data_IF_576509826773
#
_entry.id   IF_576509826773
#
_cell.length_a   1.000
_cell.length_b   1.000
_cell.length_c   1.000
_cell.angle_alpha   90.00
_cell.angle_beta   90.00
_cell.angle_gamma   90.00
#
_symmetry.space_group_name_H-M   'P 1'
#
loop_
_entity.id
_entity.type
_entity.pdbx_description
1 polymer ?
#
# COMPACT_ATOMS: atom_id res chain seq x y z
N UNK A 1 -0.14 25.57 -11.94
CA UNK A 1 -1.99 25.00 -11.65
C UNK A 1 -1.81 23.37 -11.85
N UNK A 2 -1.06 22.97 -10.92
CA UNK A 2 -1.20 21.44 -10.48
C UNK A 2 -2.48 21.15 -10.09
N UNK A 3 -3.57 19.95 -10.31
CA UNK A 3 -4.60 19.47 -10.04
C UNK A 3 -3.92 18.51 -9.12
N UNK A 4 -4.21 19.00 -8.33
CA UNK A 4 -4.17 18.14 -6.17
C UNK A 4 -4.69 16.81 -7.31
N UNK A 5 -4.56 15.74 -7.09
CA UNK A 5 -4.92 14.27 -7.25
C UNK A 5 -4.83 14.72 -5.47
N UNK A 6 -6.20 14.34 -5.10
CA UNK A 6 -6.86 13.80 -3.84
C UNK A 6 -6.61 12.38 -3.71
N UNK A 7 -5.27 11.63 -3.13
CA UNK A 7 -5.02 10.43 -3.21
C UNK A 7 -5.61 10.00 -1.73
N UNK A 8 -6.93 9.18 -1.74
CA UNK A 8 -7.79 8.55 -0.87
C UNK A 8 -6.38 6.99 -0.40
N UNK A 9 -5.87 7.44 0.39
CA UNK A 9 -5.10 6.05 1.48
C UNK A 9 -5.47 6.51 2.12
N UNK A 10 -6.55 4.94 2.88
CA UNK A 10 -6.76 4.75 4.55
C UNK A 10 -6.31 3.71 5.27
N UNK A 11 -6.91 3.83 6.88
CA UNK A 11 -6.40 2.98 7.14
C UNK A 11 -7.53 1.56 7.49
N UNK A 12 -7.36 1.06 8.31
CA UNK A 12 -7.79 -0.25 7.50
C UNK A 12 -8.89 -0.85 8.95
N UNK A 13 -10.67 -0.36 8.64
CA UNK A 13 -11.25 -0.64 9.84
C UNK A 13 -12.28 -2.82 8.89
N UNK A 14 -12.53 -3.44 9.91
CA UNK A 14 -12.83 -4.86 9.95
C UNK A 14 -14.22 -4.67 10.27
N UNK A 15 -15.57 -5.10 9.11
CA UNK A 15 -16.95 -5.68 9.37
C UNK A 15 -17.05 -7.14 8.89
N UNK A 16 -17.68 -7.87 9.95
CA UNK A 16 -17.94 -9.14 9.36
C UNK A 16 -19.42 -8.86 9.14
N UNK A 17 -19.83 -9.73 7.91
CA UNK A 17 -21.45 -9.93 7.44
C UNK A 17 -21.87 -11.16 7.57
N UNK A 18 -22.81 -11.40 8.63
CA UNK A 18 -22.72 -13.08 8.53
C UNK A 18 -23.97 -13.56 7.88
N UNK A 19 -23.80 -14.49 6.79
CA UNK A 19 -24.98 -15.63 6.50
C UNK A 19 -24.43 -16.82 6.06
N UNK A 20 -25.53 -17.75 6.35
CA UNK A 20 -25.41 -18.89 6.64
C UNK A 20 -25.38 -20.09 5.61
N UNK A 21 -24.40 -20.76 5.21
CA UNK A 21 -24.65 -22.57 4.61
C UNK A 21 -23.22 -22.48 3.86
N UNK A 22 -22.54 -21.83 3.58
CA UNK A 22 -20.56 -22.04 3.27
C UNK A 22 -19.83 -21.82 4.27
N UNK A 23 -19.68 -22.05 5.46
CA UNK A 23 -19.37 -21.12 6.49
C UNK A 23 -17.94 -21.82 6.68
N UNK A 24 -17.47 -23.28 6.57
CA UNK A 24 -16.25 -23.84 6.78
C UNK A 24 -15.03 -23.24 5.60
N UNK A 25 -15.44 -22.86 4.79
CA UNK A 25 -14.39 -22.12 3.61
C UNK A 25 -14.13 -21.18 3.81
N UNK A 26 -15.78 -20.47 4.02
CA UNK A 26 -15.56 -18.78 4.72
C UNK A 26 -14.37 -18.37 6.31
N UNK A 27 -15.21 -19.14 7.28
CA UNK A 27 -14.38 -19.34 8.30
C UNK A 27 -12.67 -19.02 8.19
N UNK A 28 -12.24 -20.40 7.29
CA UNK A 28 -10.49 -20.25 7.10
C UNK A 28 -10.07 -19.24 6.35
N UNK A 29 -10.78 -18.39 5.05
CA UNK A 29 -9.99 -18.02 4.23
C UNK A 29 -10.96 -15.90 5.15
N UNK A 30 -11.77 -15.85 5.98
CA UNK A 30 -11.84 -14.74 6.76
C UNK A 30 -10.95 -14.57 7.85
N UNK A 31 -10.50 -15.79 8.60
CA UNK A 31 -9.41 -15.70 9.71
C UNK A 31 -7.56 -15.20 9.08
N UNK A 32 -7.75 -15.77 7.85
CA UNK A 32 -6.36 -15.56 6.95
C UNK A 32 -6.19 -14.34 6.16
N UNK A 33 -7.28 -13.92 6.34
CA UNK A 33 -7.34 -12.58 5.45
C UNK A 33 -7.22 -11.45 6.94
N UNK A 34 -7.64 -11.86 7.91
CA UNK A 34 -8.05 -11.01 9.09
C UNK A 34 -6.42 -10.70 9.62
N UNK A 35 -5.69 -12.27 9.45
CA UNK A 35 -4.53 -11.92 9.72
C UNK A 35 -3.57 -11.27 9.29
N UNK A 36 -3.72 -11.75 7.72
CA UNK A 36 -2.89 -10.77 6.46
C UNK A 36 -3.55 -9.46 6.97
N UNK A 37 -3.82 -8.94 7.01
CA UNK A 37 -4.48 -7.23 7.08
C UNK A 37 -4.28 -6.60 8.39
N UNK A 38 -3.94 -7.54 9.32
CA UNK A 38 -2.88 -6.94 10.57
C UNK A 38 -1.23 -7.49 10.96
N UNK A 39 -0.90 -8.36 9.66
CA UNK A 39 0.66 -8.35 9.71
C UNK A 39 0.77 -7.28 8.36
N UNK A 40 -0.13 -6.48 7.44
CA UNK A 40 0.30 -5.92 6.68
C UNK A 40 -0.10 -4.11 7.21
N UNK A 41 -1.00 -3.99 8.47
CA UNK A 41 -1.25 -2.91 8.84
C UNK A 41 0.00 -1.87 8.92
N UNK A 42 1.01 -2.34 9.56
CA UNK A 42 2.22 -1.27 10.00
C UNK A 42 2.88 -0.96 8.70
N UNK A 43 2.42 -1.45 7.49
CA UNK A 43 3.49 -1.80 6.43
C UNK A 43 2.26 -0.41 5.46
N UNK A 44 1.03 -0.38 5.24
CA UNK A 44 0.03 0.74 4.90
C UNK A 44 0.26 1.87 5.57
N UNK A 45 0.15 1.87 7.18
CA UNK A 45 0.34 3.18 8.04
C UNK A 45 1.35 3.91 7.97
N UNK A 46 2.92 3.07 7.90
CA UNK A 46 3.98 3.66 7.30
C UNK A 46 4.33 4.27 6.29
N UNK A 47 3.68 3.67 4.97
CA UNK A 47 3.69 4.21 3.81
C UNK A 47 2.29 5.54 4.00
N UNK A 48 1.71 5.49 4.14
CA UNK A 48 0.58 6.38 4.54
C UNK A 48 1.23 7.67 5.06
N UNK A 49 2.26 7.06 6.46
CA UNK A 49 2.71 8.88 7.18
C UNK A 49 3.53 9.38 6.34
N UNK A 50 4.22 8.53 5.31
CA UNK A 50 5.39 8.93 4.88
C UNK A 50 5.01 10.28 3.53
N UNK A 51 3.52 9.67 2.92
CA UNK A 51 3.00 11.01 2.17
C UNK A 51 2.58 11.65 2.79
N UNK A 52 2.19 11.58 4.05
CA UNK A 52 1.54 12.80 4.62
C UNK A 52 2.19 13.70 5.17
N UNK A 53 3.49 13.04 5.85
CA UNK A 53 5.04 14.07 5.71
C UNK A 53 5.49 14.87 4.81
N UNK A 54 5.99 13.91 3.71
CA UNK A 54 5.77 14.56 2.57
C UNK A 54 5.38 16.00 1.79
N UNK A 55 3.88 15.51 1.80
CA UNK A 55 3.04 16.86 1.43
C UNK A 55 2.73 18.12 2.29
N UNK A 56 3.88 17.60 3.62
CA UNK A 56 3.32 19.11 4.18
C UNK A 56 5.00 19.69 4.30
N UNK A 57 5.72 19.54 2.93
CA UNK A 57 6.85 19.87 2.41
C UNK A 57 6.39 21.15 1.15
N UNK A 58 6.84 22.48 1.96
CA UNK A 58 6.71 23.36 0.96
C UNK A 58 7.93 24.21 0.03
N UNK A 59 9.20 23.16 0.79
CA UNK A 59 10.51 24.21 -0.11
C UNK A 59 11.38 22.59 -0.24
N UNK A 60 12.12 23.16 -1.75
CA UNK A 60 12.21 22.04 -3.08
C UNK A 60 13.65 21.34 -1.94
N UNK A 61 14.63 22.18 -1.49
CA UNK A 61 15.84 21.69 -0.91
C UNK A 61 15.16 21.11 0.40
N UNK A 62 14.32 21.05 0.89
CA UNK A 62 13.78 20.26 2.02
C UNK A 62 13.37 19.44 1.29
N UNK A 63 12.44 19.16 0.35
CA UNK A 63 11.58 18.21 -0.28
C UNK A 63 12.86 17.22 -0.66
N UNK A 64 14.02 17.73 -1.50
CA UNK A 64 15.16 16.60 -1.50
C UNK A 64 15.61 15.88 -0.51
N UNK A 65 15.93 17.06 0.63
CA UNK A 65 16.71 16.30 1.87
C UNK A 65 16.00 14.92 2.32
N UNK A 66 14.85 15.33 2.68
CA UNK A 66 13.50 14.42 3.02
C UNK A 66 13.54 13.31 2.06
N UNK A 67 13.09 13.07 0.82
CA UNK A 67 13.34 12.19 -0.23
C UNK A 67 14.76 11.43 -0.07
N UNK A 68 15.97 12.11 -0.22
CA UNK A 68 17.22 10.83 0.11
C UNK A 68 17.04 10.43 1.52
N UNK A 69 16.65 11.12 2.87
CA UNK A 69 16.92 10.94 4.23
C UNK A 69 16.17 10.32 4.82
N UNK A 70 14.90 9.92 4.16
CA UNK A 70 13.55 9.74 4.81
C UNK A 70 12.32 8.54 3.66
N UNK A 71 12.20 9.21 2.94
CA UNK A 71 11.68 8.76 1.67
C UNK A 71 12.07 7.55 1.23
N UNK A 72 13.49 7.90 0.39
CA UNK A 72 13.97 6.25 -0.03
C UNK A 72 14.20 5.39 0.98
N UNK A 73 14.89 5.36 2.20
CA UNK A 73 15.15 4.86 3.72
C UNK A 73 13.85 3.98 3.85
N UNK A 74 12.81 4.76 4.00
CA UNK A 74 11.66 4.20 4.61
C UNK A 74 10.78 3.39 3.47
N UNK A 75 11.02 3.61 2.48
CA UNK A 75 10.06 2.88 1.36
C UNK A 75 10.83 1.55 0.97
N UNK A 76 12.41 1.58 1.36
CA UNK A 76 13.39 0.29 1.51
C UNK A 76 12.84 -0.69 2.57
N UNK A 77 12.40 -0.07 3.60
CA UNK A 77 12.32 -0.81 4.99
C UNK A 77 10.42 -1.14 4.78
N UNK A 78 9.83 -0.82 3.76
CA UNK A 78 8.24 -1.13 4.22
C UNK A 78 8.41 -2.06 2.86
N UNK A 79 9.46 -2.10 1.96
CA UNK A 79 9.94 -3.50 0.89
C UNK A 79 9.89 -4.09 1.75
N UNK A 80 10.92 -4.25 2.24
CA UNK A 80 11.33 -5.57 2.96
C UNK A 80 10.91 -6.20 3.93
N UNK A 81 9.86 -5.74 4.09
CA UNK A 81 8.83 -5.93 5.62
C UNK A 81 7.67 -6.30 4.84
N UNK A 82 7.75 -6.07 3.76
CA UNK A 82 6.44 -6.37 2.87
C UNK A 82 6.62 -7.69 2.22
N UNK A 83 8.07 -8.16 1.97
CA UNK A 83 8.43 -9.43 1.63
C UNK A 83 8.90 -10.25 2.67
N UNK A 84 8.93 -9.91 3.98
CA UNK A 84 8.70 -10.95 5.00
C UNK A 84 7.43 -11.35 5.08
N UNK A 85 6.43 -10.39 4.98
CA UNK A 85 4.88 -11.00 4.98
C UNK A 85 4.58 -12.35 3.98
N UNK A 86 4.81 -12.28 2.51
CA UNK A 86 5.15 -12.81 1.74
C UNK A 86 5.19 -14.68 2.34
N UNK A 87 6.16 -14.52 2.91
CA UNK A 87 6.94 -16.10 3.85
C UNK A 87 5.62 -16.29 5.08
N UNK A 88 4.92 -15.75 5.26
CA UNK A 88 3.68 -16.46 6.47
C UNK A 88 2.53 -16.91 5.45
N UNK A 89 2.74 -16.86 4.32
CA UNK A 89 1.26 -16.95 3.21
C UNK A 89 1.37 -18.06 2.53
N UNK A 90 0.34 -18.60 1.93
CA UNK A 90 0.59 -19.62 0.57
C UNK A 90 -0.67 -20.13 -0.11
N UNK A 91 -1.98 -19.00 0.55
CA UNK A 91 -2.65 -18.96 -0.64
C UNK A 91 -2.59 -18.00 -1.74
N UNK A 92 -2.70 -18.63 -3.13
CA UNK A 92 -1.96 -18.19 -4.28
C UNK A 92 -2.84 -16.94 -4.46
N UNK A 93 -4.32 -16.84 -4.41
CA UNK A 93 -4.90 -15.29 -4.72
C UNK A 93 -5.03 -14.33 -3.97
N UNK A 94 -4.48 -14.47 -2.72
CA UNK A 94 -3.42 -13.39 -1.41
C UNK A 94 -2.53 -13.24 -2.00
N UNK A 95 -1.65 -14.04 -2.55
CA UNK A 95 0.21 -13.52 -3.15
C UNK A 95 -0.04 -13.05 -4.33
N UNK A 96 -1.02 -13.34 -4.71
CA UNK A 96 -0.99 -12.38 -6.00
C UNK A 96 -1.14 -11.06 -6.16
N UNK A 97 -2.31 -11.14 -5.17
CA UNK A 97 -2.75 -9.80 -4.45
C UNK A 97 -1.72 -8.62 -3.61
N UNK A 98 -1.03 -10.01 -2.61
CA UNK A 98 0.42 -9.16 -2.41
C UNK A 98 1.57 -8.80 -3.42
N UNK A 99 1.67 -9.57 -3.70
CA UNK A 99 2.54 -8.98 -4.98
C UNK A 99 2.89 -7.65 -5.66
N UNK A 100 1.90 -7.03 -5.94
CA UNK A 100 1.43 -5.33 -6.26
C UNK A 100 1.79 -4.68 -5.61
N UNK A 101 2.16 -4.84 -4.04
CA UNK A 101 2.48 -3.84 -2.51
C UNK A 101 4.21 -4.05 -2.98
N UNK A 102 4.84 -4.65 -2.81
CA UNK A 102 6.12 -4.60 -3.18
C UNK A 102 6.65 -4.04 -4.72
N UNK A 103 5.40 -4.11 -5.56
CA UNK A 103 6.15 -4.00 -6.44
C UNK A 103 6.06 -2.54 -6.94
N UNK A 104 4.94 -1.93 -6.04
CA UNK A 104 4.63 -0.43 -5.90
C UNK A 104 5.68 0.13 -5.03
N UNK A 105 6.31 -0.33 -4.40
CA UNK A 105 7.17 0.77 -3.24
C UNK A 105 8.88 0.49 -4.25
N UNK A 106 9.07 -0.56 -5.05
CA UNK A 106 10.41 -0.87 -5.67
C UNK A 106 10.32 0.03 -6.81
N UNK A 107 9.22 0.41 -7.78
CA UNK A 107 8.99 1.65 -8.61
C UNK A 107 9.03 3.45 -7.96
N UNK A 108 7.94 3.00 -6.74
CA UNK A 108 8.54 4.44 -6.39
C UNK A 108 9.76 4.73 -5.61
N UNK A 109 10.97 4.02 -5.13
CA UNK A 109 12.16 3.92 -4.86
C UNK A 109 12.82 4.17 -6.01
N UNK A 110 12.64 3.40 -7.44
CA UNK A 110 12.89 3.58 -8.65
C UNK A 110 12.65 5.37 -8.99
N UNK A 111 11.11 5.94 -8.77
CA UNK A 111 11.02 7.13 -9.10
C UNK A 111 11.75 8.44 -8.45
N UNK A 112 12.04 8.36 -7.60
CA UNK A 112 12.42 9.11 -6.29
C UNK A 112 14.23 9.16 -6.41
N UNK A 113 14.66 7.87 -7.05
CA UNK A 113 16.03 7.96 -6.94
C UNK A 113 16.41 8.89 -8.68
N UNK A 114 15.38 8.49 -9.51
CA UNK A 114 15.39 9.31 -11.09
C UNK A 114 15.28 10.94 -10.94
N UNK A 115 14.35 11.21 -9.93
CA UNK A 115 14.08 12.37 -9.69
C UNK A 115 14.67 13.54 -9.13
N UNK A 116 15.87 12.69 -7.98
CA UNK A 116 16.84 13.56 -7.50
C UNK A 116 18.29 13.87 -8.63
N UNK A 117 18.25 12.36 -9.51
CA UNK A 117 18.60 12.69 -10.64
C UNK A 117 18.13 13.70 -11.33
N UNK A 118 17.38 14.25 -11.39
CA UNK A 118 16.71 15.05 -12.86
C UNK A 118 16.50 14.51 -13.92
N UNK A 119 16.12 13.12 -14.01
CA UNK A 119 15.80 12.20 -14.85
C UNK A 119 14.20 12.49 -14.89
N UNK A 120 13.66 12.46 -16.72
CA UNK A 120 12.44 12.55 -16.72
C UNK A 120 11.65 11.49 -16.95
N UNK A 121 12.48 9.67 -16.76
CA UNK A 121 11.78 9.01 -16.77
C UNK A 121 11.22 8.50 -15.30
N UNK A 122 11.32 9.63 -14.42
CA UNK A 122 10.62 9.30 -12.78
C UNK A 122 9.20 9.75 -13.13
N UNK A 123 8.66 10.55 -13.84
CA UNK A 123 7.06 10.85 -13.89
C UNK A 123 6.29 9.47 -14.14
N UNK A 124 6.87 8.69 -15.24
CA UNK A 124 6.17 7.27 -15.23
C UNK A 124 6.49 6.57 -14.99
N UNK A 125 7.89 6.28 -14.22
CA UNK A 125 7.88 5.39 -12.63
C UNK A 125 6.66 5.67 -11.44
N UNK A 126 6.47 7.20 -11.11
CA UNK A 126 5.51 7.58 -10.05
C UNK A 126 4.03 7.32 -10.21
N UNK A 127 3.94 7.15 -12.15
CA UNK A 127 2.36 6.77 -12.37
C UNK A 127 2.08 5.14 -12.19
N UNK A 128 3.61 4.64 -12.65
CA UNK A 128 3.09 2.93 -12.88
C UNK A 128 3.25 2.51 -11.38
N UNK A 129 3.76 3.16 -10.37
CA UNK A 129 3.43 2.90 -8.67
C UNK A 129 2.16 3.01 -8.27
N UNK A 130 1.32 4.27 -8.38
CA UNK A 130 0.68 4.70 -8.02
C UNK A 130 -0.30 3.80 -8.80
N UNK A 131 -0.36 3.34 -9.71
CA UNK A 131 -1.70 2.33 -10.57
C UNK A 131 -1.53 0.91 -10.13
N UNK A 132 -0.40 0.51 -9.71
CA UNK A 132 0.03 -0.75 -8.82
C UNK A 132 -0.66 -0.88 -7.53
N UNK A 133 -0.06 0.43 -6.91
CA UNK A 133 -0.55 0.74 -5.39
C UNK A 133 -2.71 0.60 -5.02
N UNK A 134 -3.19 1.17 -6.12
CA UNK A 134 -4.62 1.08 -6.61
C UNK A 134 -4.89 -0.08 -7.03
N UNK A 135 -4.39 -0.46 -7.47
CA UNK A 135 -4.64 -2.06 -7.94
C UNK A 135 -4.54 -3.26 -6.79
N UNK A 136 -3.62 -2.78 -5.95
CA UNK A 136 -3.76 -3.27 -4.73
C UNK A 136 -4.75 -3.90 -4.00
N UNK A 137 -5.16 -2.23 -3.48
CA UNK A 137 -6.19 -1.91 -2.85
C UNK A 137 -7.13 -2.54 -3.55
N UNK A 138 -7.70 -2.28 -4.88
CA UNK A 138 -8.91 -2.70 -5.15
C UNK A 138 -8.78 -4.17 -5.66
N UNK A 139 -8.10 -5.23 -5.51
CA UNK A 139 -7.46 -6.51 -5.75
C UNK A 139 -8.09 -7.28 -4.03
N UNK A 140 -7.40 -6.66 -3.42
CA UNK A 140 -7.25 -6.94 -2.07
C UNK A 140 -8.98 -6.45 -1.25
N UNK A 141 -9.80 -5.53 -1.73
CA UNK A 141 -11.12 -5.75 -1.07
C UNK A 141 -12.05 -6.56 -1.87
N UNK A 142 -11.54 -6.71 -3.13
CA UNK A 142 -12.45 -7.90 -4.06
C UNK A 142 -12.16 -9.23 -3.41
N UNK A 143 -11.06 -9.68 -3.28
CA UNK A 143 -10.68 -10.52 -2.62
C UNK A 143 -11.23 -11.04 -0.89
N UNK A 144 -11.34 -9.69 0.07
CA UNK A 144 -11.94 -10.01 1.39
C UNK A 144 -13.19 -9.96 0.77
N UNK A 145 -13.87 -9.17 0.33
CA UNK A 145 -15.62 -8.81 0.04
C UNK A 145 -15.72 -10.65 -0.37
N UNK A 146 -15.60 -11.43 -1.09
CA UNK A 146 -15.57 -12.60 -1.65
C UNK A 146 -15.19 -13.72 0.12
N UNK A 147 -14.37 -13.28 0.57
CA UNK A 147 -13.94 -14.34 2.02
C UNK A 147 -15.04 -13.25 3.30
N UNK A 148 -15.92 -12.64 2.88
CA UNK A 148 -16.74 -12.55 4.08
C UNK A 148 -16.02 -10.90 5.39
N UNK A 149 -14.97 -10.07 4.31
CA UNK A 149 -14.78 -9.44 5.09
C UNK A 149 -14.53 -8.10 4.40
N UNK A 150 -15.15 -6.94 5.04
CA UNK A 150 -15.39 -5.99 4.19
C UNK A 150 -14.63 -5.09 5.32
N UNK A 151 -13.75 -4.47 4.26
CA UNK A 151 -12.00 -3.40 4.27
C UNK A 151 -12.62 -2.26 4.16
N UNK A 152 -12.86 -1.39 5.01
CA UNK A 152 -12.99 0.04 5.18
C UNK A 152 -11.46 0.50 5.48
N UNK A 153 -10.96 1.98 4.48
CA UNK A 153 -10.09 2.31 4.39
C UNK A 153 -10.73 3.96 4.77
N UNK A 154 -9.51 4.10 5.54
CA UNK A 154 -10.08 5.91 6.62
C UNK A 154 -9.05 6.78 5.67
N UNK A 155 -10.06 7.97 5.18
CA UNK A 155 -9.07 8.83 4.38
C UNK A 155 -8.52 9.65 5.47
N UNK A 156 -7.14 10.27 5.23
CA UNK A 156 -6.58 11.01 5.80
C UNK A 156 -7.40 12.45 5.47
N UNK A 157 -7.82 13.45 6.69
CA UNK A 157 -8.20 14.30 6.62
C UNK A 157 -7.25 15.72 6.79
N UNK A 158 -7.37 16.65 5.64
CA UNK A 158 -6.77 17.47 5.15
C UNK A 158 -6.47 18.26 6.80
#
# INVERSE_FOLDING_TARGET
MSKKLVMVIGSLMLLFVGGCSLYQSVIGNTDLMTSYLEDTESITDGYLMLLNEEATIEDEEELTNFTEDHVIPTLNQLLADSNEVEENYSDEQLLEVHALLPQSFELLVEANEKWLEGNDEAEDLFMQSEELYLQYEENLEKLASKWGIEIVWEDIEE
#
